data_IF_660401193519
#
_entry.id   IF_660401193519
#
_cell.length_a   1.000
_cell.length_b   1.000
_cell.length_c   1.000
_cell.angle_alpha   90.00
_cell.angle_beta   90.00
_cell.angle_gamma   90.00
#
_symmetry.space_group_name_H-M   'P 1'
#
loop_
_entity.id
_entity.type
_entity.pdbx_description
1 polymer ?
#
# COMPACT_ATOMS: atom_id res chain seq x y z
N UNK A 1 -31.09 -115.31 -22.23
CA UNK A 1 -31.78 -114.45 -21.15
C UNK A 1 -31.84 -112.94 -21.91
N UNK A 2 -32.63 -112.53 -22.78
CA UNK A 2 -32.09 -111.39 -23.36
C UNK A 2 -32.64 -109.75 -22.67
N UNK A 3 -33.47 -110.12 -21.32
CA UNK A 3 -34.06 -109.38 -20.12
C UNK A 3 -32.57 -109.14 -19.84
N UNK A 4 -31.93 -110.09 -18.90
CA UNK A 4 -30.92 -110.12 -18.26
C UNK A 4 -29.74 -109.10 -18.83
N UNK A 5 -29.51 -109.18 -20.08
CA UNK A 5 -28.52 -108.54 -20.89
C UNK A 5 -28.88 -106.73 -21.15
N UNK A 6 -29.94 -106.89 -21.53
CA UNK A 6 -30.91 -105.66 -21.47
C UNK A 6 -30.53 -104.52 -20.14
N UNK A 7 -30.88 -105.27 -19.15
CA UNK A 7 -30.63 -104.78 -17.58
C UNK A 7 -29.45 -104.53 -16.96
N UNK A 8 -28.83 -105.58 -17.55
CA UNK A 8 -27.07 -104.71 -17.59
C UNK A 8 -26.07 -103.73 -18.17
N UNK A 9 -26.89 -103.78 -19.61
CA UNK A 9 -26.72 -102.44 -20.39
C UNK A 9 -26.96 -101.14 -19.66
N UNK A 10 -28.14 -101.51 -19.25
CA UNK A 10 -29.01 -100.23 -18.59
C UNK A 10 -28.17 -99.88 -17.45
N UNK A 11 -27.73 -100.64 -16.67
CA UNK A 11 -26.88 -100.77 -15.30
C UNK A 11 -25.62 -99.99 -15.64
N UNK A 12 -25.09 -100.79 -16.60
CA UNK A 12 -23.65 -99.87 -16.84
C UNK A 12 -23.92 -98.15 -17.71
N UNK A 13 -24.65 -98.34 -18.72
CA UNK A 13 -25.01 -96.74 -18.55
C UNK A 13 -25.47 -95.40 -17.84
N UNK A 14 -26.47 -96.54 -16.82
CA UNK A 14 -27.01 -95.76 -15.72
C UNK A 14 -25.79 -95.05 -14.88
N UNK A 15 -25.05 -96.05 -14.59
CA UNK A 15 -23.74 -95.89 -13.88
C UNK A 15 -22.45 -94.55 -14.56
N UNK A 16 -22.20 -94.87 -16.12
CA UNK A 16 -21.96 -94.25 -16.55
C UNK A 16 -22.23 -92.37 -16.77
N UNK A 17 -23.52 -92.45 -16.74
CA UNK A 17 -23.92 -91.07 -16.48
C UNK A 17 -24.12 -90.60 -15.78
N UNK A 18 -24.58 -91.44 -14.65
CA UNK A 18 -24.53 -91.01 -12.76
C UNK A 18 -22.87 -90.32 -12.77
N UNK A 19 -21.83 -91.01 -13.57
CA UNK A 19 -20.47 -90.19 -13.41
C UNK A 19 -20.05 -89.45 -14.12
N UNK A 20 -20.95 -88.80 -15.33
CA UNK A 20 -20.97 -87.87 -15.73
C UNK A 20 -21.29 -87.11 -15.37
N UNK A 21 -22.72 -87.20 -15.00
CA UNK A 21 -23.72 -86.00 -14.52
C UNK A 21 -22.83 -85.72 -12.77
N UNK A 22 -22.25 -86.45 -11.73
CA UNK A 22 -21.57 -86.20 -10.77
C UNK A 22 -19.91 -84.83 -11.20
N UNK A 23 -19.44 -85.40 -12.51
CA UNK A 23 -18.20 -84.72 -12.49
C UNK A 23 -18.60 -83.36 -12.83
N UNK A 24 -19.89 -83.04 -13.62
CA UNK A 24 -20.70 -81.83 -14.66
C UNK A 24 -20.97 -81.13 -12.82
N UNK A 25 -21.60 -81.63 -12.44
CA UNK A 25 -22.10 -81.01 -10.80
C UNK A 25 -20.72 -80.32 -10.31
N UNK A 26 -19.93 -81.36 -9.99
CA UNK A 26 -18.47 -80.57 -9.09
C UNK A 26 -17.97 -79.35 -9.89
N UNK A 27 -17.81 -80.16 -11.40
CA UNK A 27 -17.23 -78.74 -11.60
C UNK A 27 -18.17 -77.64 -12.19
N UNK A 28 -19.15 -77.20 -12.19
CA UNK A 28 -20.55 -76.12 -11.88
C UNK A 28 -20.38 -75.58 -10.85
N UNK A 29 -20.46 -77.09 -9.76
CA UNK A 29 -20.41 -76.42 -8.13
C UNK A 29 -18.52 -75.20 -7.99
N UNK A 30 -18.00 -75.87 -8.59
CA UNK A 30 -16.43 -75.27 -8.31
C UNK A 30 -16.47 -73.49 -9.08
N UNK A 31 -17.03 -73.53 -10.22
CA UNK A 31 -17.34 -72.61 -11.32
C UNK A 31 -18.18 -71.56 -10.54
N UNK A 32 -19.47 -71.96 -9.70
CA UNK A 32 -20.34 -71.28 -8.76
C UNK A 32 -19.17 -70.58 -7.67
N UNK A 33 -18.72 -70.90 -7.03
CA UNK A 33 -18.05 -71.22 -5.78
C UNK A 33 -16.58 -69.49 -6.49
N UNK A 34 -16.22 -70.25 -7.58
CA UNK A 34 -15.01 -69.39 -8.63
C UNK A 34 -15.81 -67.94 -8.66
N UNK A 35 -16.76 -67.94 -9.06
CA UNK A 35 -17.71 -66.70 -9.92
C UNK A 35 -18.09 -65.84 -8.66
N UNK A 36 -18.80 -66.40 -7.57
CA UNK A 36 -19.05 -65.68 -6.11
C UNK A 36 -17.74 -65.33 -5.72
N UNK A 37 -16.93 -65.36 -5.55
CA UNK A 37 -15.75 -64.88 -4.61
C UNK A 37 -14.91 -64.27 -5.67
N UNK A 38 -14.55 -64.08 -6.67
CA UNK A 38 -14.17 -63.34 -8.26
C UNK A 38 -15.39 -61.99 -7.27
N UNK A 39 -16.64 -62.31 -7.85
CA UNK A 39 -17.49 -60.68 -7.78
C UNK A 39 -17.26 -60.43 -6.29
N UNK A 40 -17.18 -60.94 -5.11
CA UNK A 40 -16.92 -60.61 -3.93
C UNK A 40 -15.90 -59.51 -4.16
N UNK A 41 -14.91 -59.90 -4.45
CA UNK A 41 -13.56 -59.45 -4.43
C UNK A 41 -13.65 -58.22 -5.48
N UNK A 42 -14.78 -57.89 -6.66
CA UNK A 42 -14.48 -57.17 -7.55
C UNK A 42 -15.55 -56.18 -6.37
N UNK A 43 -16.82 -56.31 -5.84
CA UNK A 43 -17.52 -55.55 -5.14
C UNK A 43 -16.73 -54.51 -3.89
N UNK A 44 -15.91 -55.69 -3.47
CA UNK A 44 -14.75 -55.06 -2.16
C UNK A 44 -13.81 -54.37 -2.97
N UNK A 45 -13.48 -54.08 -4.03
CA UNK A 45 -12.54 -53.14 -4.96
C UNK A 45 -13.26 -51.95 -5.45
N UNK A 46 -14.10 -52.43 -6.16
CA UNK A 46 -14.87 -51.12 -6.28
C UNK A 46 -15.60 -49.99 -5.05
N UNK A 47 -15.56 -50.94 -4.18
CA UNK A 47 -16.14 -50.12 -2.52
C UNK A 47 -15.21 -49.38 -1.89
N UNK A 48 -13.92 -49.88 -2.16
CA UNK A 48 -12.19 -48.80 -1.74
C UNK A 48 -12.64 -47.86 -2.40
N UNK A 49 -12.25 -47.83 -3.98
CA UNK A 49 -12.23 -47.30 -5.15
C UNK A 49 -13.76 -45.85 -4.91
N UNK A 50 -15.13 -46.22 -4.88
CA UNK A 50 -15.72 -45.21 -4.45
C UNK A 50 -15.04 -44.39 -3.46
N UNK A 51 -14.72 -45.10 -2.34
CA UNK A 51 -14.44 -44.34 -1.31
C UNK A 51 -13.17 -43.65 -0.92
N UNK A 52 -12.32 -43.96 -1.77
CA UNK A 52 -11.45 -42.90 -2.31
C UNK A 52 -11.73 -41.78 -3.01
N UNK A 53 -12.12 -42.04 -4.10
CA UNK A 53 -13.03 -41.13 -4.90
C UNK A 53 -13.98 -40.00 -3.74
N UNK A 54 -14.89 -40.20 -3.21
CA UNK A 54 -15.33 -39.73 -2.33
C UNK A 54 -14.71 -38.41 -1.19
N UNK A 55 -13.48 -39.50 -1.09
CA UNK A 55 -12.42 -38.55 -0.05
C UNK A 55 -11.53 -37.78 -1.48
N UNK A 56 -11.51 -38.01 -2.08
CA UNK A 56 -10.88 -36.99 -3.07
C UNK A 56 -11.38 -35.84 -3.69
N UNK A 57 -12.81 -35.99 -3.73
CA UNK A 57 -14.14 -35.33 -4.20
C UNK A 57 -14.16 -34.64 -2.94
N UNK A 58 -14.05 -34.84 -1.94
CA UNK A 58 -14.26 -33.52 -0.51
C UNK A 58 -12.93 -32.98 -0.33
N UNK A 59 -11.94 -33.24 -0.78
CA UNK A 59 -10.56 -32.55 -0.39
C UNK A 59 -10.81 -31.16 -1.92
N UNK A 60 -10.70 -31.77 -2.97
CA UNK A 60 -10.96 -30.92 -4.27
C UNK A 60 -12.24 -30.02 -3.60
N UNK A 61 -13.74 -29.97 -2.83
CA UNK A 61 -14.12 -29.20 -3.01
C UNK A 61 -13.56 -28.04 -1.65
N UNK A 62 -13.31 -28.75 -0.77
CA UNK A 62 -12.73 -27.96 0.16
C UNK A 62 -11.63 -26.96 0.22
N UNK A 63 -10.87 -27.17 -1.10
CA UNK A 63 -9.56 -26.58 -1.61
C UNK A 63 -10.26 -25.82 -2.50
N UNK A 64 -11.14 -25.73 -3.33
CA UNK A 64 -11.90 -24.84 -4.56
C UNK A 64 -12.87 -23.64 -3.44
N UNK A 65 -12.96 -24.27 -2.25
CA UNK A 65 -13.99 -23.14 -1.23
C UNK A 65 -12.96 -22.36 -0.53
N UNK A 66 -11.78 -23.06 -0.22
CA UNK A 66 -10.69 -22.00 0.59
C UNK A 66 -10.19 -21.32 -0.72
N UNK A 67 -9.31 -21.24 -1.47
CA UNK A 67 -9.62 -20.55 -2.54
C UNK A 67 -10.32 -19.36 -3.52
N UNK A 68 -12.01 -19.64 -3.24
CA UNK A 68 -12.62 -19.07 -3.74
C UNK A 68 -12.82 -17.66 -2.72
N UNK A 69 -12.16 -17.83 -1.31
CA UNK A 69 -12.25 -16.91 -0.22
C UNK A 69 -11.30 -16.26 -0.54
N UNK A 70 -9.72 -16.64 -0.90
CA UNK A 70 -8.97 -15.91 -0.91
C UNK A 70 -9.03 -15.49 -2.47
N UNK A 71 -9.44 -15.29 -3.48
CA UNK A 71 -10.04 -14.46 -4.53
C UNK A 71 -10.56 -13.47 -3.72
N UNK A 72 -11.54 -13.56 -3.03
CA UNK A 72 -12.87 -12.10 -2.44
C UNK A 72 -11.82 -11.06 -1.94
N UNK A 73 -10.81 -11.97 -1.06
CA UNK A 73 -9.89 -11.66 -0.11
C UNK A 73 -8.79 -10.39 -0.64
N UNK A 74 -8.35 -11.29 -1.84
CA UNK A 74 -7.24 -10.66 -2.55
C UNK A 74 -8.09 -9.92 -3.29
N UNK A 75 -9.47 -9.55 -4.10
CA UNK A 75 -9.89 -8.67 -4.50
C UNK A 75 -10.03 -7.39 -3.98
N UNK A 76 -10.77 -7.52 -2.81
CA UNK A 76 -10.84 -6.59 -1.80
C UNK A 76 -9.32 -5.76 -1.69
N UNK A 77 -8.56 -6.60 -1.24
CA UNK A 77 -7.39 -5.80 -0.63
C UNK A 77 -6.79 -4.99 -1.65
N UNK A 78 -7.28 -5.74 -3.14
CA UNK A 78 -6.22 -5.11 -4.45
C UNK A 78 -6.95 -3.78 -4.68
N UNK A 79 -8.94 -3.35 -3.88
CA UNK A 79 -9.15 -2.65 -4.57
C UNK A 79 -9.09 -1.53 -3.51
N UNK A 80 -8.78 -1.71 -2.25
CA UNK A 80 -8.36 -0.80 -1.49
C UNK A 80 -6.90 -0.19 -1.85
N UNK A 81 -6.41 -1.09 -1.76
CA UNK A 81 -4.56 -0.42 -2.30
C UNK A 81 -5.22 0.67 -3.34
N UNK A 82 -5.39 0.43 -4.61
CA UNK A 82 -6.13 1.07 -5.69
C UNK A 82 -6.67 2.47 -5.01
N UNK A 83 -7.27 2.43 -4.07
CA UNK A 83 -8.08 3.79 -3.66
C UNK A 83 -7.11 4.20 -2.72
N UNK A 84 -6.13 3.78 -1.76
CA UNK A 84 -5.39 4.54 -1.29
C UNK A 84 -3.98 5.01 -1.95
N UNK A 85 -3.74 4.54 -3.20
CA UNK A 85 -3.00 4.89 -3.87
C UNK A 85 -3.09 6.21 -4.73
N UNK A 86 -4.71 6.32 -5.24
CA UNK A 86 -5.02 7.40 -5.65
C UNK A 86 -5.32 8.79 -4.22
N UNK A 87 -5.76 8.59 -3.13
CA UNK A 87 -5.87 9.17 -2.12
C UNK A 87 -4.75 10.11 -1.63
N UNK A 88 -3.49 9.27 -1.35
CA UNK A 88 -2.07 9.48 -1.28
C UNK A 88 -1.42 10.08 -2.53
N UNK A 89 -1.70 10.20 -3.92
CA UNK A 89 -1.14 10.57 -4.92
C UNK A 89 -1.83 12.02 -4.85
N UNK A 90 -3.35 12.27 -4.63
CA UNK A 90 -4.09 13.69 -4.58
C UNK A 90 -3.68 14.44 -3.62
N UNK A 91 -3.29 14.08 -2.24
CA UNK A 91 -2.54 14.56 -1.19
C UNK A 91 -1.11 14.87 -1.14
N UNK A 92 -0.37 14.79 -2.00
CA UNK A 92 0.71 14.73 -2.49
C UNK A 92 0.80 15.67 -3.05
N UNK A 93 0.14 15.33 -4.30
CA UNK A 93 0.25 16.58 -5.04
C UNK A 93 -0.52 18.41 -4.85
N UNK A 94 -1.40 18.05 -3.93
CA UNK A 94 -2.19 19.41 -2.93
C UNK A 94 -0.93 19.89 -2.32
N UNK A 95 -0.39 18.84 -1.37
CA UNK A 95 0.98 19.38 -0.74
C UNK A 95 2.32 20.57 -1.39
N UNK A 96 2.81 19.39 -2.43
CA UNK A 96 3.02 20.00 -3.07
C UNK A 96 3.23 21.60 -3.90
N UNK A 97 2.18 21.53 -4.02
CA UNK A 97 1.37 22.54 -4.78
C UNK A 97 1.68 24.21 -3.64
N UNK A 98 1.17 23.42 -1.90
CA UNK A 98 1.71 24.09 -1.38
C UNK A 98 3.09 25.06 -0.88
N UNK A 99 3.58 23.54 -1.01
CA UNK A 99 5.15 23.74 -0.71
C UNK A 99 5.78 24.86 -1.63
N UNK A 100 5.08 25.12 -3.22
CA UNK A 100 5.85 25.50 -4.20
C UNK A 100 5.19 27.28 -4.23
N UNK A 101 4.48 27.07 -3.61
CA UNK A 101 3.60 28.37 -3.15
C UNK A 101 4.98 29.31 -1.59
N UNK A 102 4.86 28.17 -0.70
CA UNK A 102 5.46 28.56 0.10
C UNK A 102 6.94 29.44 -0.39
N UNK A 103 7.74 28.40 -0.91
CA UNK A 103 9.15 28.92 -1.06
C UNK A 103 9.21 29.61 -1.96
N UNK A 104 8.40 30.00 -2.92
CA UNK A 104 8.43 30.86 -3.49
C UNK A 104 8.12 32.44 -2.93
N UNK A 105 7.44 32.34 -2.18
CA UNK A 105 7.01 33.49 -1.35
C UNK A 105 8.21 33.96 -0.15
N UNK A 106 8.58 32.85 0.18
CA UNK A 106 10.33 32.87 1.11
C UNK A 106 11.20 33.34 0.38
N UNK A 107 11.54 33.21 -0.79
CA UNK A 107 12.66 33.53 -1.93
C UNK A 107 12.39 34.90 -2.33
N UNK A 108 10.94 35.28 -2.79
CA UNK A 108 10.84 36.46 -2.53
C UNK A 108 10.51 37.69 -1.60
N UNK A 109 10.63 37.34 -0.37
CA UNK A 109 10.70 38.16 1.02
C UNK A 109 12.29 37.94 1.12
N UNK A 110 13.42 36.75 1.07
CA UNK A 110 14.38 37.13 1.00
C UNK A 110 15.34 38.17 0.14
N UNK A 111 15.01 37.72 -1.21
CA UNK A 111 15.53 38.94 -1.86
C UNK A 111 15.10 40.37 -1.93
N UNK A 112 13.76 40.79 -0.76
CA UNK A 112 12.87 41.70 -0.23
C UNK A 112 14.09 42.23 0.56
N UNK A 113 14.27 41.33 1.45
CA UNK A 113 15.06 42.17 3.08
C UNK A 113 16.57 42.28 2.23
N UNK A 114 17.52 41.41 1.43
CA UNK A 114 19.02 41.32 1.30
C UNK A 114 18.90 43.11 0.58
N UNK A 115 17.83 43.21 -0.76
CA UNK A 115 17.89 44.61 -1.25
C UNK A 115 17.33 45.64 -0.30
N UNK A 116 16.77 45.47 1.16
CA UNK A 116 16.47 46.70 2.49
C UNK A 116 17.48 46.68 2.63
N UNK A 117 18.64 45.89 3.10
CA UNK A 117 19.79 45.72 3.82
C UNK A 117 20.78 46.47 3.10
N UNK A 118 20.68 46.02 1.69
CA UNK A 118 21.98 46.65 1.05
C UNK A 118 21.18 48.30 0.70
N UNK A 119 20.48 48.34 0.61
CA UNK A 119 19.93 49.75 0.47
C UNK A 119 20.35 50.65 1.80
N UNK A 120 19.89 49.80 2.89
CA UNK A 120 20.17 51.13 4.03
C UNK A 120 21.69 50.64 4.72
N UNK A 121 22.24 50.19 4.15
CA UNK A 121 24.39 50.10 4.08
C UNK A 121 24.76 50.66 3.33
N UNK A 122 23.90 50.93 2.42
CA UNK A 122 24.60 52.14 1.14
C UNK A 122 24.35 53.83 1.87
N UNK A 123 23.22 54.08 2.42
CA UNK A 123 22.66 55.04 3.02
C UNK A 123 23.26 55.37 4.31
N UNK A 124 23.64 54.47 5.17
CA UNK A 124 24.60 54.64 5.98
C UNK A 124 25.77 54.95 5.67
N UNK A 125 26.49 54.87 4.65
CA UNK A 125 28.07 55.44 4.17
C UNK A 125 27.55 56.65 3.82
N UNK A 126 26.58 56.99 3.35
CA UNK A 126 26.37 58.32 2.78
C UNK A 126 25.56 59.37 3.38
N UNK A 127 25.24 59.45 4.77
CA UNK A 127 25.87 60.40 5.67
C UNK A 127 24.51 61.64 6.15
N UNK A 128 23.37 61.41 5.43
CA UNK A 128 22.58 62.44 5.37
C UNK A 128 20.87 61.87 5.61
N UNK A 129 20.58 60.50 4.80
CA UNK A 129 19.21 60.08 5.47
C UNK A 129 19.02 58.93 6.54
N UNK A 130 20.24 59.41 7.63
CA UNK A 130 20.11 58.66 8.58
C UNK A 130 19.27 59.05 10.00
N UNK A 131 19.13 60.14 10.15
CA UNK A 131 19.24 60.92 11.52
C UNK A 131 17.27 60.97 11.60
N UNK A 132 16.30 60.54 10.49
CA UNK A 132 15.13 60.34 10.40
C UNK A 132 14.85 58.72 10.44
N UNK A 133 15.83 57.88 10.02
CA UNK A 133 15.75 56.57 10.36
C UNK A 133 16.01 55.85 11.97
N UNK A 134 16.75 56.82 12.44
CA UNK A 134 17.44 56.60 14.23
C UNK A 134 16.40 56.77 14.60
N UNK A 135 15.28 57.58 14.31
CA UNK A 135 14.01 58.17 14.90
C UNK A 135 12.98 57.65 14.35
N UNK A 136 13.11 56.82 13.31
CA UNK A 136 12.04 55.88 12.94
C UNK A 136 12.34 54.53 14.30
N UNK A 137 10.89 54.83 15.66
CA UNK A 137 10.91 53.72 16.41
C UNK A 137 10.15 52.04 16.20
N UNK A 138 10.21 52.21 14.93
CA UNK A 138 10.14 50.55 14.56
C UNK A 138 10.60 50.07 13.08
N UNK A 139 10.52 48.80 12.49
CA UNK A 139 10.99 48.35 11.19
C UNK A 139 9.89 49.12 10.21
N UNK A 140 8.89 49.32 10.52
CA UNK A 140 7.59 49.28 10.00
C UNK A 140 7.43 50.66 9.14
N UNK A 141 7.73 51.41 10.47
CA UNK A 141 8.10 53.36 10.71
C UNK A 141 9.45 53.12 9.46
N UNK A 142 10.58 52.83 9.87
CA UNK A 142 11.64 52.68 8.53
C UNK A 142 11.44 52.64 7.42
N UNK A 143 10.89 51.36 6.94
CA UNK A 143 9.69 50.60 5.82
C UNK A 143 8.90 52.16 5.41
N UNK A 144 8.14 52.56 5.77
CA UNK A 144 7.41 53.99 5.24
C UNK A 144 8.19 54.74 4.97
N UNK A 145 9.78 55.29 5.48
CA UNK A 145 10.19 56.46 5.12
C UNK A 145 11.27 55.73 4.03
N UNK A 146 11.43 54.89 3.90
CA UNK A 146 12.36 54.06 2.68
C UNK A 146 10.92 54.42 1.30
N UNK A 147 9.81 53.96 1.47
CA UNK A 147 8.65 54.38 0.44
C UNK A 147 8.32 55.46 0.12
N UNK A 148 8.62 56.46 0.90
CA UNK A 148 8.59 58.12 0.82
C UNK A 148 9.81 58.71 0.21
N UNK A 149 10.88 57.63 0.50
CA UNK A 149 12.15 58.33 -0.11
C UNK A 149 12.23 57.38 -1.44
N UNK A 150 11.34 56.42 -2.18
CA UNK A 150 11.44 55.95 -3.27
C UNK A 150 12.37 54.99 -2.96
N UNK A 151 12.61 54.33 -1.84
CA UNK A 151 14.44 53.72 -2.04
C UNK A 151 13.69 51.94 -2.05
N UNK A 152 12.36 51.67 -1.61
CA UNK A 152 12.46 50.74 -1.92
C UNK A 152 10.24 50.73 -2.31
N UNK A 153 9.79 49.79 -2.96
CA UNK A 153 8.76 49.91 -3.64
C UNK A 153 7.64 49.81 -2.34
N UNK A 154 6.44 49.37 -2.70
CA UNK A 154 5.12 49.65 -1.66
C UNK A 154 4.40 47.73 -1.56
N UNK A 155 5.30 47.29 -2.82
CA UNK A 155 4.83 45.37 -2.04
C UNK A 155 5.93 44.90 -1.34
N UNK A 156 7.41 45.29 -1.48
CA UNK A 156 8.13 45.38 -0.61
C UNK A 156 8.23 45.21 0.61
N UNK A 157 7.70 46.50 0.60
CA UNK A 157 7.31 47.27 2.25
C UNK A 157 6.21 46.44 2.98
N UNK A 158 4.89 45.88 1.91
CA UNK A 158 3.84 45.14 2.89
C UNK A 158 4.37 43.98 3.17
N UNK A 159 5.16 42.79 2.03
CA UNK A 159 5.66 41.64 2.37
C UNK A 159 6.83 42.29 3.85
N UNK A 160 7.50 42.53 3.83
CA UNK A 160 8.58 42.77 4.96
C UNK A 160 7.55 43.27 6.37
N UNK A 161 6.90 44.16 6.19
CA UNK A 161 5.64 44.17 7.60
C UNK A 161 4.89 43.25 7.69
N UNK A 162 4.56 42.30 6.25
CA UNK A 162 3.63 41.03 6.79
C UNK A 162 4.60 40.20 7.67
N UNK A 163 6.14 39.83 6.97
CA UNK A 163 6.99 39.05 7.77
C UNK A 163 7.35 39.37 9.42
N UNK A 164 7.38 40.74 9.24
CA UNK A 164 7.69 41.22 10.89
C UNK A 164 6.32 41.11 11.71
N UNK A 165 5.24 41.21 11.09
CA UNK A 165 3.91 40.78 11.85
C UNK A 165 3.84 39.14 12.07
N UNK A 166 4.54 38.44 11.04
CA UNK A 166 4.37 36.80 11.66
C UNK A 166 5.56 36.67 12.59
N UNK A 167 6.66 37.12 12.64
CA UNK A 167 7.51 37.25 13.39
C UNK A 167 7.36 37.40 15.29
N UNK A 168 6.26 38.30 15.07
CA UNK A 168 5.84 38.77 16.53
C UNK A 168 4.73 37.69 16.78
N UNK A 169 4.25 37.51 15.83
CA UNK A 169 2.95 36.76 16.41
C UNK A 169 3.36 35.26 16.91
N UNK A 170 4.35 34.74 16.44
CA UNK A 170 4.18 33.40 17.00
C UNK A 170 4.59 33.27 18.45
N UNK A 171 4.54 34.60 19.47
CA UNK A 171 4.38 34.77 20.60
C UNK A 171 2.89 34.64 21.24
N UNK A 172 1.97 34.38 20.81
CA UNK A 172 0.10 33.94 21.40
C UNK A 172 -0.18 32.75 21.03
N UNK A 173 0.39 31.84 20.66
CA UNK A 173 -0.83 31.11 19.93
C UNK A 173 0.28 29.54 20.73
N UNK A 174 -0.48 29.31 22.43
CA UNK A 174 0.08 27.67 22.62
C UNK A 174 -1.08 27.01 22.28
N UNK A 175 -0.58 25.94 22.73
CA UNK A 175 -1.34 24.45 22.29
C UNK A 175 -1.48 23.96 20.50
N UNK A 176 -0.68 23.10 20.39
CA UNK A 176 -0.80 21.76 20.23
C UNK A 176 0.93 20.84 20.10
N UNK A 177 0.91 19.71 20.83
CA UNK A 177 2.13 19.19 20.62
C UNK A 177 2.47 18.42 19.32
N UNK A 178 4.26 17.95 19.44
CA UNK A 178 4.80 16.97 18.64
C UNK A 178 6.00 17.32 18.22
N UNK A 179 7.28 16.63 18.16
CA UNK A 179 8.23 16.75 17.64
C UNK A 179 9.41 17.88 17.91
N UNK A 180 10.34 18.23 18.46
CA UNK A 180 11.12 19.20 18.92
C UNK A 180 12.14 19.47 18.08
N UNK A 181 12.92 20.54 18.63
CA UNK A 181 14.21 21.04 18.39
C UNK A 181 14.52 22.37 19.36
N UNK A 182 15.63 22.83 19.35
CA UNK A 182 15.49 23.54 20.75
C UNK A 182 15.35 25.28 20.96
N UNK A 183 15.04 25.83 21.53
CA UNK A 183 15.41 27.52 22.45
C UNK A 183 15.11 28.66 21.55
N UNK A 184 13.89 28.75 22.13
CA UNK A 184 13.49 30.38 22.25
C UNK A 184 13.94 31.37 23.38
N UNK A 185 15.22 30.84 23.25
CA UNK A 185 16.16 31.82 24.30
C UNK A 185 17.34 32.96 23.81
N UNK A 186 17.16 33.64 22.46
CA UNK A 186 18.22 34.03 21.84
C UNK A 186 18.13 35.35 21.55
N UNK A 187 16.52 35.62 21.23
CA UNK A 187 15.89 36.81 20.66
C UNK A 187 15.55 38.18 21.90
N UNK A 188 16.25 37.71 22.89
CA UNK A 188 15.88 39.25 23.78
C UNK A 188 17.17 38.97 24.51
N UNK A 189 17.41 40.14 23.87
CA UNK A 189 18.49 41.48 23.98
C UNK A 189 19.18 42.58 22.98
N UNK A 190 18.79 42.06 21.60
CA UNK A 190 19.60 42.86 20.27
C UNK A 190 18.62 44.35 20.11
N UNK A 191 18.52 45.02 20.81
CA UNK A 191 17.88 46.62 20.03
C UNK A 191 18.91 47.07 19.15
N UNK A 192 19.74 46.55 18.48
CA UNK A 192 20.65 47.11 18.02
C UNK A 192 20.64 47.86 16.48
N UNK A 193 19.83 48.51 16.14
CA UNK A 193 19.65 49.42 14.90
C UNK A 193 18.55 48.27 13.86
N UNK A 194 17.49 49.42 13.02
CA UNK A 194 16.92 48.27 11.32
C UNK A 194 17.39 47.49 10.95
N UNK A 195 19.27 48.04 10.82
CA UNK A 195 19.95 47.14 9.71
C UNK A 195 20.32 45.13 10.65
N UNK A 196 20.09 45.24 11.53
CA UNK A 196 20.27 44.60 12.27
C UNK A 196 19.34 43.44 12.77
N UNK A 197 18.09 44.08 12.87
CA UNK A 197 16.53 43.55 12.53
C UNK A 197 16.17 42.73 11.42
N UNK A 198 16.63 43.46 10.04
CA UNK A 198 16.30 43.31 8.72
C UNK A 198 17.37 41.52 8.11
N UNK A 199 18.59 41.85 8.87
CA UNK A 199 19.44 40.86 8.94
C UNK A 199 19.09 39.16 9.47
N UNK A 200 19.04 40.16 10.63
CA UNK A 200 18.20 38.63 11.67
C UNK A 200 16.85 38.21 11.23
N UNK A 201 15.88 38.74 10.46
CA UNK A 201 14.73 38.30 9.72
C UNK A 201 15.32 37.50 8.44
N UNK A 202 16.45 37.96 7.95
CA UNK A 202 16.56 37.30 6.32
C UNK A 202 17.11 35.94 6.55
N UNK A 203 18.15 35.91 7.91
CA UNK A 203 18.57 34.53 8.34
C UNK A 203 17.37 33.22 8.87
N UNK A 204 16.57 34.06 9.73
CA UNK A 204 15.18 33.56 9.58
C UNK A 204 14.07 32.90 8.38
N UNK A 205 14.17 33.85 7.34
CA UNK A 205 13.75 33.58 6.04
C UNK A 205 14.38 32.53 5.48
N UNK A 206 15.52 32.94 5.62
CA UNK A 206 16.73 31.42 4.62
C UNK A 206 16.68 30.23 5.50
N UNK A 207 16.68 30.03 6.86
CA UNK A 207 16.62 29.07 7.94
C UNK A 207 15.18 28.41 7.63
N UNK A 208 14.06 28.82 7.58
CA UNK A 208 12.75 28.67 6.90
C UNK A 208 12.69 27.94 5.79
N UNK A 209 13.58 28.43 4.83
CA UNK A 209 13.31 27.65 3.81
C UNK A 209 13.87 26.85 2.83
N UNK A 210 15.15 26.15 3.82
CA UNK A 210 15.95 25.36 4.28
C UNK A 210 15.32 24.23 4.76
N UNK A 211 14.53 24.50 5.76
CA UNK A 211 13.66 23.94 6.61
C UNK A 211 12.64 23.25 6.33
N UNK A 212 11.91 23.87 5.21
CA UNK A 212 10.51 23.40 4.33
C UNK A 212 11.27 22.62 3.08
N UNK A 213 12.05 23.11 2.45
CA UNK A 213 13.17 22.29 1.62
C UNK A 213 13.89 20.74 2.29
N UNK A 214 13.93 20.90 3.52
CA UNK A 214 13.60 19.13 4.08
C UNK A 214 12.60 18.85 4.26
N UNK A 215 11.82 19.26 4.79
CA UNK A 215 10.61 18.26 5.10
C UNK A 215 10.22 18.13 3.40
N UNK A 216 9.82 18.88 2.66
CA UNK A 216 9.97 18.18 1.04
C UNK A 216 10.31 17.14 0.72
N UNK A 217 11.61 17.13 1.52
CA UNK A 217 12.39 16.17 0.65
C UNK A 217 11.90 14.67 1.25
N UNK A 218 12.17 14.96 2.33
CA UNK A 218 11.41 13.51 3.68
C UNK A 218 9.87 13.51 2.89
N UNK A 219 8.80 14.05 2.73
CA UNK A 219 7.27 13.87 2.42
C UNK A 219 7.32 13.05 1.04
N UNK A 220 8.33 14.05 -0.04
CA UNK A 220 8.59 13.01 -1.31
C UNK A 220 9.14 11.55 -0.80
N UNK A 221 10.17 11.24 -0.54
CA UNK A 221 10.45 10.48 -0.55
C UNK A 221 9.50 9.29 0.14
N UNK A 222 8.91 9.57 1.52
CA UNK A 222 7.79 8.93 1.94
C UNK A 222 6.85 8.22 0.92
N UNK A 223 6.39 9.20 0.60
CA UNK A 223 5.62 9.30 -1.02
C UNK A 223 5.52 8.08 -1.71
N UNK A 224 6.96 8.52 -2.10
CA UNK A 224 7.68 7.48 -3.39
C UNK A 224 7.61 6.03 -2.79
N UNK A 225 8.09 5.89 -1.59
CA UNK A 225 7.79 4.31 -0.40
C UNK A 225 6.88 4.07 -0.45
N UNK A 226 5.57 4.55 -0.19
CA UNK A 226 4.20 4.55 0.17
C UNK A 226 3.39 3.98 -1.16
N UNK A 227 3.85 4.87 -2.39
CA UNK A 227 3.20 4.46 -3.47
C UNK A 227 4.19 3.16 -4.39
N UNK A 228 5.21 3.16 -4.26
CA UNK A 228 6.00 2.33 -4.60
C UNK A 228 5.21 0.83 -3.63
N UNK A 229 5.48 0.69 -2.53
CA UNK A 229 4.30 -0.35 -2.26
C UNK A 229 3.18 -0.92 -2.52
N UNK A 230 2.55 -0.10 -3.06
CA UNK A 230 0.87 -0.11 -3.00
C UNK A 230 0.67 -0.75 -4.41
N UNK A 231 2.07 0.07 -5.48
CA UNK A 231 1.95 -0.22 -6.90
C UNK A 231 2.41 -1.77 -7.16
N UNK A 232 3.06 -2.30 -6.12
CA UNK A 232 3.47 -3.69 -5.67
C UNK A 232 2.52 -4.76 -5.29
N UNK A 233 1.75 -4.06 -4.67
CA UNK A 233 0.68 -4.80 -3.76
C UNK A 233 -0.39 -5.29 -4.46
N UNK A 234 -0.66 -4.01 -5.52
CA UNK A 234 -1.74 -4.13 -6.76
C UNK A 234 -1.47 -5.18 -7.91
N UNK A 235 -0.02 -5.16 -8.36
CA UNK A 235 1.21 -6.20 -9.03
C UNK A 235 0.69 -7.61 -8.63
N UNK A 236 1.11 -7.91 -7.69
CA UNK A 236 0.87 -9.12 -6.86
C UNK A 236 -0.14 -9.74 -6.50
N UNK A 237 -0.99 -8.65 -6.06
CA UNK A 237 -2.45 -8.80 -5.68
C UNK A 237 -2.86 -9.46 -6.87
N UNK A 238 -2.78 -8.78 -7.90
CA UNK A 238 -3.24 -9.14 -9.94
C UNK A 238 -2.95 -10.76 -9.80
N UNK A 239 -1.79 -10.40 -9.33
CA UNK A 239 -0.78 -12.20 -10.11
C UNK A 239 -1.66 -13.26 -8.92
N UNK A 240 -1.47 -12.80 -7.97
CA UNK A 240 -2.03 -14.26 -7.14
C UNK A 240 -3.43 -14.35 -7.23
N UNK A 241 -4.47 -13.12 -7.69
CA UNK A 241 -5.67 -13.62 -8.35
C UNK A 241 -6.16 -14.12 -9.03
N UNK A 242 -5.63 -14.00 -10.75
CA UNK A 242 -5.08 -14.75 -11.67
C UNK A 242 -5.25 -16.23 -11.24
N UNK A 243 -3.69 -16.51 -10.44
CA UNK A 243 -3.11 -17.70 -10.10
C UNK A 243 -4.47 -18.61 -9.81
N UNK A 244 -4.92 -17.74 -8.69
CA UNK A 244 -6.16 -18.57 -7.22
C UNK A 244 -7.41 -18.95 -8.93
N UNK A 245 -7.90 -18.07 -9.57
CA UNK A 245 -9.07 -18.52 -10.40
C UNK A 245 -8.41 -19.56 -11.28
N UNK A 246 -7.45 -19.16 -11.71
CA UNK A 246 -7.12 -20.29 -12.89
C UNK A 246 -6.93 -22.06 -11.99
N UNK A 247 -6.83 -21.96 -10.66
CA UNK A 247 -6.33 -23.04 -9.84
C UNK A 247 -7.78 -23.39 -9.52
N UNK A 248 -8.70 -22.52 -9.46
CA UNK A 248 -10.42 -22.82 -8.95
C UNK A 248 -11.09 -23.42 -10.51
N UNK A 249 -10.96 -23.24 -11.44
CA UNK A 249 -11.30 -23.60 -12.30
C UNK A 249 -10.49 -25.12 -12.98
N UNK A 250 -9.36 -25.42 -12.60
CA UNK A 250 -8.56 -26.78 -12.73
C UNK A 250 -9.39 -27.54 -11.40
N UNK A 251 -9.31 -27.43 -10.50
CA UNK A 251 -10.20 -28.18 -9.78
C UNK A 251 -11.50 -28.46 -9.36
N UNK A 252 -12.93 -27.67 -9.81
CA UNK A 252 -13.49 -27.35 -10.53
C UNK A 252 -13.96 -28.64 -11.65
N UNK A 253 -13.14 -28.57 -12.75
CA UNK A 253 -13.05 -29.43 -13.84
C UNK A 253 -12.64 -30.64 -13.37
N UNK A 254 -12.26 -31.34 -12.42
CA UNK A 254 -11.86 -32.39 -11.62
C UNK A 254 -13.02 -32.80 -10.82
N UNK A 255 -14.05 -31.94 -10.63
CA UNK A 255 -15.06 -32.33 -9.82
C UNK A 255 -16.24 -33.00 -10.82
N UNK A 256 -16.05 -31.89 -11.93
CA UNK A 256 -17.40 -32.50 -12.79
C UNK A 256 -17.31 -33.62 -13.57
#
# INVERSE_FOLDING_TARGET
NKVVQLLSDLEVKIKAESSEANELHEKFSTWCKEQSKNLAFSVDTDQEDVNDLKASLQQLNAESTVLRSKIEDLASSSAASEVDLKSATDIRDEEHVAFLAAEKELLEIIDTLERAVSILERELKGGASMIQLQHAGSVVQALRVMVQASAINSADASRLTALFQNSQKSEDADEMDELGAPSAAVYESHSGSIVETLQDLQQQAEAELDDIRGEERGARHHFELLKQSLEDEIQFGAEDLAEAKKSVVERDAQIT
#
